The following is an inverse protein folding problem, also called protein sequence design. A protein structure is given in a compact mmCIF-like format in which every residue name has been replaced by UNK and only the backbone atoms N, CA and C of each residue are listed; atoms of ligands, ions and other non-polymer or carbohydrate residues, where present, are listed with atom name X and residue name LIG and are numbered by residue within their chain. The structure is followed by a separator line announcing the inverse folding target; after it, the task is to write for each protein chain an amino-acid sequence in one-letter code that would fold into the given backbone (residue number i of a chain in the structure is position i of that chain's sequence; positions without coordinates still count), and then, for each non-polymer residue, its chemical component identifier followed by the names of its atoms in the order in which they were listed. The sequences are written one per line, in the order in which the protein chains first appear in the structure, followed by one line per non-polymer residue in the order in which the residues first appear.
data_IF_327069973359
#
_entry.id   IF_327069973359
#
_cell.length_a   1.000
_cell.length_b   1.000
_cell.length_c   1.000
_cell.angle_alpha   90.00
_cell.angle_beta   90.00
_cell.angle_gamma   90.00
#
_symmetry.space_group_name_H-M   'P 1'
#
loop_
_entity.id
_entity.type
_entity.pdbx_description
1 polymer ?
#
# COMPACT_ATOMS: atom_id res chain seq x y z
N UNK A 1 -14.53 27.66 2.80
CA UNK A 1 -15.30 26.08 2.93
C UNK A 1 -14.08 25.07 3.14
N UNK A 2 -14.01 24.72 3.93
CA UNK A 2 -12.25 23.53 3.89
C UNK A 2 -13.20 22.20 2.74
N UNK A 3 -12.64 21.67 1.98
CA UNK A 3 -13.18 20.70 1.45
C UNK A 3 -12.69 19.57 2.73
N UNK A 4 -13.68 18.88 3.05
CA UNK A 4 -13.84 17.54 3.69
C UNK A 4 -13.34 16.71 3.15
N UNK A 5 -13.16 16.53 2.06
CA UNK A 5 -12.62 15.12 1.68
C UNK A 5 -11.14 14.92 1.97
N UNK A 6 -11.59 13.91 2.54
CA UNK A 6 -10.92 12.58 3.64
C UNK A 6 -9.23 12.42 2.25
N UNK A 7 -8.24 11.79 2.92
CA UNK A 7 -7.22 11.68 2.16
C UNK A 7 -7.38 10.63 0.41
N UNK A 8 -6.57 11.16 -0.14
CA UNK A 8 -6.99 10.70 -1.53
C UNK A 8 -6.52 9.05 -0.97
N UNK A 9 -7.33 7.92 -2.25
CA UNK A 9 -7.13 6.89 -2.01
C UNK A 9 -5.07 6.24 -2.09
N UNK A 10 -4.40 7.08 -3.15
CA UNK A 10 -2.91 7.19 -2.81
C UNK A 10 -2.59 7.91 -1.53
N UNK A 11 -2.81 8.82 -0.90
CA UNK A 11 -2.11 9.38 0.47
C UNK A 11 -2.84 8.27 1.40
N UNK A 12 -3.77 7.40 1.65
CA UNK A 12 -4.10 6.24 2.31
C UNK A 12 -2.83 5.04 1.89
N UNK A 13 -2.57 5.20 0.83
CA UNK A 13 -1.41 4.04 0.51
C UNK A 13 -0.05 4.56 1.02
N UNK A 14 0.34 5.36 0.63
CA UNK A 14 1.68 6.06 0.75
C UNK A 14 2.06 6.64 2.27
N UNK A 15 0.83 6.73 3.32
CA UNK A 15 1.02 6.46 4.35
C UNK A 15 0.97 5.28 5.12
N UNK A 16 0.49 4.44 4.66
CA UNK A 16 0.21 3.13 5.61
C UNK A 16 1.47 2.21 5.02
N UNK A 17 1.97 1.77 3.69
CA UNK A 17 2.77 0.38 3.00
C UNK A 17 4.40 1.11 3.54
N UNK A 18 4.68 2.09 3.41
CA UNK A 18 6.08 2.37 3.79
C UNK A 18 6.51 2.29 4.75
N UNK A 19 5.99 2.50 5.63
CA UNK A 19 5.62 2.31 7.05
C UNK A 19 5.21 0.92 8.11
N UNK A 20 4.61 0.53 7.32
CA UNK A 20 4.45 -0.91 8.07
C UNK A 20 5.54 -1.99 7.51
N UNK A 21 6.32 -2.64 8.82
CA UNK A 21 7.31 -3.26 8.43
C UNK A 21 7.02 -4.98 8.26
N UNK A 22 5.86 -4.76 8.37
CA UNK A 22 5.52 -6.53 7.97
C UNK A 22 5.27 -6.71 6.54
N UNK A 23 4.91 -5.47 5.92
CA UNK A 23 4.49 -5.61 4.30
C UNK A 23 5.39 -5.05 3.24
N UNK A 24 6.24 -3.84 4.00
CA UNK A 24 7.01 -2.88 3.57
C UNK A 24 8.20 -3.92 2.59
N UNK A 25 8.54 -4.45 2.97
CA UNK A 25 9.94 -5.33 2.20
C UNK A 25 9.34 -5.87 0.82
N UNK A 26 8.30 -6.98 0.96
CA UNK A 26 7.59 -7.52 -0.22
C UNK A 26 7.61 -6.61 -1.48
N UNK A 27 6.45 -4.95 -0.24
CA UNK A 27 5.70 -3.79 -0.67
C UNK A 27 7.42 -3.26 -2.05
N UNK A 28 8.46 -3.01 -1.18
CA UNK A 28 9.85 -2.80 -2.04
C UNK A 28 9.88 -3.74 -3.31
N UNK A 29 10.20 -4.87 -3.09
CA UNK A 29 10.74 -6.24 -4.16
C UNK A 29 9.54 -5.91 -5.10
N UNK A 30 7.91 -5.73 -4.74
CA UNK A 30 7.20 -5.44 -6.05
C UNK A 30 7.46 -4.49 -6.93
N UNK A 31 7.73 -3.60 -6.16
CA UNK A 31 7.84 -1.88 -6.59
C UNK A 31 9.31 -2.13 -7.45
N UNK A 32 10.08 -2.41 -7.43
CA UNK A 32 11.44 -2.37 -8.43
C UNK A 32 11.55 -3.39 -9.27
N UNK A 33 10.73 -4.58 -9.15
CA UNK A 33 10.33 -5.96 -10.51
C UNK A 33 9.49 -4.82 -11.88
N UNK A 34 8.76 -3.98 -11.01
CA UNK A 34 7.99 -3.45 -12.05
C UNK A 34 7.98 -1.71 -11.63
N UNK A 35 8.40 -1.03 -13.03
CA UNK A 35 8.44 0.41 -13.12
C UNK A 35 6.66 0.84 -13.50
N UNK A 36 6.15 0.06 -14.13
CA UNK A 36 4.75 0.49 -14.01
C UNK A 36 3.98 0.76 -12.81
N UNK A 37 4.43 -0.27 -11.77
CA UNK A 37 3.58 -0.15 -10.47
C UNK A 37 2.56 -1.46 -10.21
N UNK A 38 2.39 -2.13 -11.55
CA UNK A 38 1.37 -3.03 -11.68
C UNK A 38 1.53 -4.43 -10.62
N UNK A 39 2.82 -4.92 -10.14
CA UNK A 39 3.08 -5.95 -9.61
C UNK A 39 2.68 -5.03 -7.86
N UNK A 40 3.16 -4.07 -7.92
CA UNK A 40 2.50 -3.43 -6.26
C UNK A 40 1.33 -3.33 -6.38
N UNK A 41 0.15 -3.32 -7.60
CA UNK A 41 -1.31 -2.91 -7.18
C UNK A 41 -1.62 -4.22 -6.97
N UNK A 42 -1.14 -5.50 -7.53
CA UNK A 42 -1.52 -6.84 -7.49
C UNK A 42 -1.37 -7.11 -5.91
N UNK A 43 0.09 -7.06 -5.65
CA UNK A 43 0.11 -7.23 -3.65
C UNK A 43 -0.96 -6.61 -3.13
N UNK A 44 -0.85 -5.61 -3.46
CA UNK A 44 -1.87 -4.84 -2.08
C UNK A 44 -3.28 -4.91 -2.23
N UNK A 45 -3.39 -4.91 -3.99
CA UNK A 45 -5.27 -6.04 -3.74
C UNK A 45 -4.79 -7.10 -3.09
N UNK A 46 -4.08 -7.82 -2.97
CA UNK A 46 -3.95 -9.28 -2.41
C UNK A 46 -4.11 -9.18 -1.19
N UNK A 47 -3.31 -8.46 -0.19
CA UNK A 47 -3.61 -7.93 1.19
C UNK A 47 -4.98 -7.29 1.21
N UNK A 48 -4.93 -5.61 0.89
CA UNK A 48 -6.16 -5.61 1.35
C UNK A 48 -8.12 -6.14 0.69
N UNK A 49 -7.78 -6.65 -0.59
CA UNK A 49 -8.90 -7.61 -0.76
C UNK A 49 -8.84 -9.46 -0.83
N UNK A 50 -8.13 -9.49 -0.62
CA UNK A 50 -7.89 -11.17 -0.52
C UNK A 50 -7.42 -11.89 0.42
N UNK A 51 -7.10 -10.69 1.80
CA UNK A 51 -6.60 -11.41 3.08
C UNK A 51 -5.51 -12.31 2.91
N UNK A 52 -4.36 -12.09 1.63
CA UNK A 52 -3.24 -12.41 1.59
C UNK A 52 -2.08 -12.09 1.19
N UNK A 53 -1.12 -12.42 1.60
CA UNK A 53 0.37 -12.14 1.69
C UNK A 53 1.44 -12.96 0.44
N UNK A 54 1.65 -12.49 -0.31
CA UNK A 54 2.42 -13.24 -1.72
C UNK A 54 1.91 -15.06 -2.01
N UNK A 55 0.32 -15.71 -1.53
CA UNK A 55 0.14 -16.46 -1.25
C UNK A 55 0.29 -17.00 0.38
N UNK A 56 0.32 -16.48 1.23
CA UNK A 56 0.26 -16.70 2.68
C UNK A 56 -1.03 -16.19 3.33
N UNK A 57 -2.15 -16.81 3.81
CA UNK A 57 -3.07 -16.21 4.18
C UNK A 57 -2.90 -15.26 5.47
N UNK A 58 -3.44 -14.19 5.95
CA UNK A 58 -2.99 -12.93 6.94
C UNK A 58 -3.41 -13.68 7.92
N UNK A 59 -2.45 -13.34 9.35
CA UNK A 59 -3.32 -13.89 10.77
C UNK A 59 -4.43 -12.62 10.98
N UNK A 60 -4.96 -12.85 12.15
CA UNK A 60 -5.75 -11.74 13.06
C UNK A 60 -5.22 -10.63 13.01
N UNK A 61 -4.24 -10.54 13.18
CA UNK A 61 -3.39 -9.24 13.39
C UNK A 61 -3.15 -8.15 12.24
N UNK A 62 -2.73 -8.90 10.89
CA UNK A 62 -3.04 -8.63 9.67
C UNK A 62 -4.32 -8.27 9.16
N UNK A 63 -5.95 -9.13 9.28
CA UNK A 63 -6.94 -8.82 8.94
C UNK A 63 -7.28 -7.64 9.80
N UNK A 64 -6.90 -7.25 10.87
CA UNK A 64 -7.48 -6.27 11.05
C UNK A 64 -6.87 -4.93 10.69
N UNK A 65 -5.32 -5.15 10.53
CA UNK A 65 -4.87 -3.48 9.78
C UNK A 65 -5.51 -3.70 8.70
N UNK A 66 -6.03 -4.70 7.74
CA UNK A 66 -6.34 -4.76 6.29
C UNK A 66 -7.81 -4.05 7.00
N UNK A 67 -8.43 -4.11 7.83
CA UNK A 67 -10.19 -4.02 7.65
C UNK A 67 -9.64 -2.07 8.23
N UNK A 68 -8.76 -1.48 8.75
CA UNK A 68 -8.48 -0.30 9.11
C UNK A 68 -8.15 0.73 7.50
N UNK A 69 -6.96 -0.35 6.76
CA UNK A 69 -6.98 0.46 5.75
C UNK A 69 -8.07 0.13 4.42
N UNK A 70 -8.97 -0.03 4.67
CA UNK A 70 -9.99 -0.44 3.99
C UNK A 70 -11.09 0.75 4.06
N UNK A 71 -11.16 1.00 5.79
CA UNK A 71 -11.91 2.08 6.20
C UNK A 71 -11.66 3.81 5.90
N UNK A 72 -9.73 3.77 6.41
CA UNK A 72 -9.39 5.15 5.43
C UNK A 72 -9.21 5.26 3.69
N UNK A 73 -9.44 4.01 3.54
CA UNK A 73 -9.91 3.81 1.33
C UNK A 73 -11.22 4.42 1.47
N UNK A 74 -12.51 4.63 2.52
CA UNK A 74 -13.64 5.03 2.34
C UNK A 74 -14.01 4.49 1.37
N UNK A 75 -14.34 3.06 0.87
CA UNK A 75 -14.97 2.44 -0.25
C UNK A 75 -14.26 3.31 -1.69
N UNK A 76 -13.36 3.47 -1.84
CA UNK A 76 -12.57 4.23 -2.41
C UNK A 76 -11.71 2.76 -3.33
N UNK A 77 -11.75 2.89 -4.63
CA UNK A 77 -11.08 1.21 -5.52
C UNK A 77 -9.25 1.56 -5.55
N UNK A 78 -8.99 0.21 -4.67
CA UNK A 78 -7.04 0.44 -5.87
C UNK A 78 -7.48 0.74 -6.65
N UNK A 79 -7.64 0.67 -7.87
CA UNK A 79 -7.39 0.95 -9.15
C UNK A 79 -7.97 2.30 -9.50
N UNK A 80 -8.05 3.34 -8.81
CA UNK A 80 -8.32 5.13 -8.57
C UNK A 80 -6.23 5.55 -7.92
N UNK A 81 -5.86 4.59 -7.31
CA UNK A 81 -4.32 4.68 -6.72
C UNK A 81 -2.96 5.04 -7.87
N UNK A 82 -2.65 6.22 -8.28
CA UNK A 82 -1.44 6.69 -8.38
C UNK A 82 -0.15 5.32 -7.96
N UNK A 83 -0.31 3.92 -8.76
CA UNK A 83 1.22 3.24 -8.11
C UNK A 83 2.12 3.66 -8.40
N UNK A 84 2.77 4.60 -9.45
CA UNK A 84 3.54 5.13 -9.72
C UNK A 84 4.00 6.17 -8.97
N UNK A 85 3.42 6.86 -8.82
CA UNK A 85 3.63 7.70 -7.10
C UNK A 85 3.89 6.66 -5.95
N UNK A 86 3.42 5.87 -5.84
CA UNK A 86 3.35 4.54 -4.16
C UNK A 86 4.81 4.20 -4.34
N UNK A 87 4.68 3.79 -5.74
CA UNK A 87 6.18 3.43 -5.98
C UNK A 87 7.35 3.80 -5.68
N UNK A 88 7.52 5.34 -6.18
CA UNK A 88 8.32 6.25 -6.16
C UNK A 88 8.45 6.49 -4.86
N UNK A 89 8.04 6.63 -3.84
CA UNK A 89 7.91 6.96 -2.15
C UNK A 89 8.46 5.58 -1.57
N UNK A 90 8.16 4.25 -2.10
CA UNK A 90 8.57 3.23 -1.57
C UNK A 90 10.40 2.69 -1.98
N UNK A 91 10.62 2.82 -3.12
CA UNK A 91 11.76 2.99 -3.34
C UNK A 91 12.72 3.94 -3.03
N UNK A 92 12.21 5.33 -2.95
CA UNK A 92 12.92 6.41 -2.56
C UNK A 92 13.21 6.19 -1.10
N UNK A 93 12.34 5.87 -0.11
CA UNK A 93 12.77 5.45 0.97
C UNK A 93 13.16 3.86 0.97
N UNK A 94 14.13 3.30 0.56
CA UNK A 94 15.27 2.32 0.19
C UNK A 94 16.55 3.37 0.16
N UNK A 95 16.46 4.11 -0.39
CA UNK A 95 18.03 4.95 -1.11
C UNK A 95 18.23 6.02 0.04
N UNK A 96 17.29 6.25 0.88
CA UNK A 96 17.74 7.23 1.81
C UNK A 96 18.31 6.54 3.18
N UNK A 97 19.86 7.28 3.39
CA UNK A 97 20.55 6.56 4.72
C UNK A 97 19.85 7.46 5.68
N UNK A 98 19.70 6.17 6.15
CA UNK A 98 19.22 7.09 8.01
C UNK A 98 20.40 7.72 8.64
N UNK A 99 20.19 9.10 8.39
CA UNK A 99 21.01 10.18 8.32
C UNK A 99 20.88 10.12 10.80
#
# INVERSE_FOLDING_TARGET
MYDSAGPSPTEVVISWIPYDARFRERAVRHALEDAGGRLLYAYVDNLVNRDNDDGRPLDEYDLRTMAAVREDLNHHSLASVDWRQVRDRLVAGVHRPVS
#
